data_IF_080644686032
#
_entry.id   IF_080644686032
#
_cell.length_a   1.000
_cell.length_b   1.000
_cell.length_c   1.000
_cell.angle_alpha   90.00
_cell.angle_beta   90.00
_cell.angle_gamma   90.00
#
_symmetry.space_group_name_H-M   'P 1'
#
loop_
_entity.id
_entity.type
_entity.pdbx_description
1 polymer ?
#
# COMPACT_ATOMS: atom_id res chain seq x y z
N UNK A 1 6.18 20.14 14.35
CA UNK A 1 7.35 20.07 13.92
C UNK A 1 8.42 19.28 12.93
N UNK A 2 9.22 19.87 12.41
CA UNK A 2 9.75 19.65 10.70
C UNK A 2 10.83 18.77 10.72
N UNK A 3 10.81 17.30 10.65
CA UNK A 3 11.87 16.79 10.27
C UNK A 3 12.04 16.61 8.72
N UNK A 4 11.54 17.18 8.05
CA UNK A 4 12.28 17.30 6.80
C UNK A 4 13.53 18.00 6.71
N UNK A 5 14.53 17.42 6.32
CA UNK A 5 15.87 17.05 5.74
C UNK A 5 16.80 16.28 6.64
N UNK A 6 16.98 14.99 5.68
CA UNK A 6 17.69 14.23 5.71
C UNK A 6 18.10 13.83 4.70
N UNK A 7 19.45 14.19 4.23
CA UNK A 7 20.99 14.21 3.08
C UNK A 7 19.93 13.17 1.91
N UNK A 8 20.43 13.75 0.64
CA UNK A 8 21.30 12.88 -0.76
C UNK A 8 22.38 12.14 -0.06
N UNK A 9 21.69 10.46 0.25
CA UNK A 9 22.54 9.53 -0.10
C UNK A 9 21.18 8.84 -0.42
N UNK A 10 21.63 7.99 -1.57
CA UNK A 10 20.44 6.41 -2.45
C UNK A 10 20.30 5.80 -1.09
N UNK A 11 19.35 6.18 -0.08
CA UNK A 11 18.48 5.51 0.67
C UNK A 11 18.20 4.10 0.61
N UNK A 12 18.62 2.80 0.53
CA UNK A 12 18.32 1.45 -0.19
C UNK A 12 16.60 1.50 0.48
N UNK A 13 16.62 2.05 1.46
CA UNK A 13 15.14 1.68 1.83
C UNK A 13 14.24 3.39 2.12
N UNK A 14 13.06 3.31 1.31
CA UNK A 14 12.09 4.62 1.60
C UNK A 14 10.85 4.07 2.69
N UNK A 15 10.34 4.77 3.37
CA UNK A 15 9.16 4.98 4.23
C UNK A 15 8.44 6.33 4.25
N UNK A 16 6.93 5.42 3.75
CA UNK A 16 6.00 7.23 3.98
C UNK A 16 5.02 6.13 4.58
N UNK A 17 4.41 7.53 5.43
CA UNK A 17 3.41 7.19 6.63
C UNK A 17 1.88 7.70 6.32
N UNK A 18 1.16 7.65 6.21
CA UNK A 18 -0.02 8.83 6.44
C UNK A 18 -1.34 7.91 7.11
N UNK A 19 -1.62 8.66 8.24
CA UNK A 19 -2.66 8.13 9.56
C UNK A 19 -1.72 6.88 9.97
N UNK A 20 -3.24 6.18 10.18
CA UNK A 20 -2.43 4.42 10.15
C UNK A 20 -1.78 3.79 9.55
N UNK A 21 -1.49 4.23 8.62
CA UNK A 21 -0.68 3.34 7.51
C UNK A 21 0.28 4.31 6.97
N UNK A 22 1.23 2.85 7.00
CA UNK A 22 2.85 2.91 6.94
C UNK A 22 2.94 1.84 5.56
N UNK A 23 3.84 2.88 4.87
CA UNK A 23 4.49 2.21 3.55
C UNK A 23 5.30 1.79 3.49
N UNK A 24 6.60 0.73 3.20
CA UNK A 24 7.93 0.59 3.17
C UNK A 24 8.22 0.18 1.84
N UNK A 25 9.30 0.77 0.98
CA UNK A 25 9.73 0.05 -0.51
C UNK A 25 10.99 0.51 -0.50
N UNK A 26 11.94 -0.94 -1.59
CA UNK A 26 13.36 -0.94 -1.47
C UNK A 26 13.56 -1.82 -2.78
N UNK A 27 14.51 -2.14 -3.53
CA UNK A 27 14.92 -2.72 -4.15
C UNK A 27 15.91 -4.05 -3.67
N UNK A 28 16.55 -3.80 -2.15
CA UNK A 28 17.33 -4.47 -0.85
C UNK A 28 16.11 -5.35 -0.25
N UNK A 29 16.13 -6.49 -0.15
CA UNK A 29 14.95 -7.06 0.55
C UNK A 29 15.12 -7.42 2.13
N UNK A 30 16.86 -7.40 2.45
CA UNK A 30 17.12 -7.94 3.76
C UNK A 30 16.50 -6.55 4.59
N UNK A 31 16.89 -5.17 3.62
CA UNK A 31 16.48 -3.53 4.04
C UNK A 31 14.85 -3.70 4.47
N UNK A 32 14.19 -4.14 3.73
CA UNK A 32 13.09 -4.55 3.64
C UNK A 32 12.62 -5.27 5.17
N UNK A 33 13.36 -6.96 4.89
CA UNK A 33 12.92 -7.22 6.37
C UNK A 33 12.83 -6.77 7.96
N UNK A 34 14.08 -6.13 7.83
CA UNK A 34 14.63 -5.02 8.95
C UNK A 34 13.71 -4.33 8.94
N UNK A 35 13.19 -3.66 8.68
CA UNK A 35 12.57 -2.58 8.65
C UNK A 35 10.81 -2.94 9.23
N UNK A 36 10.68 -4.37 8.45
CA UNK A 36 8.74 -4.52 9.27
C UNK A 36 9.25 -4.91 10.53
N UNK A 37 10.32 -5.55 10.95
CA UNK A 37 10.73 -5.82 12.23
C UNK A 37 10.97 -5.46 13.17
N UNK A 38 11.53 -3.74 12.89
CA UNK A 38 11.48 -2.67 13.82
C UNK A 38 10.50 -1.98 13.77
N UNK A 39 9.44 -2.11 12.90
CA UNK A 39 7.85 -1.54 12.58
C UNK A 39 6.72 -2.62 13.21
N UNK A 40 7.22 -3.54 13.71
CA UNK A 40 6.44 -4.77 14.45
C UNK A 40 6.25 -4.19 16.00
N UNK A 41 8.07 -4.35 16.31
CA UNK A 41 8.43 -4.00 17.80
C UNK A 41 7.95 -2.48 18.19
N UNK A 42 7.79 -1.44 17.45
CA UNK A 42 7.26 -0.22 18.01
C UNK A 42 5.68 0.02 18.90
N UNK A 43 4.43 -0.76 18.02
CA UNK A 43 3.42 -0.89 18.62
C UNK A 43 2.64 -1.65 19.44
N UNK A 44 3.80 -2.42 19.43
CA UNK A 44 3.73 -3.65 20.19
C UNK A 44 3.92 -2.99 21.64
N UNK A 45 4.54 -2.54 21.44
CA UNK A 45 5.25 -1.93 23.22
C UNK A 45 4.63 -0.22 23.50
N UNK A 46 3.94 0.28 22.37
CA UNK A 46 2.57 1.47 22.27
C UNK A 46 1.33 1.50 22.44
N UNK A 47 0.75 -0.01 22.37
CA UNK A 47 -0.68 -0.36 22.71
C UNK A 47 -1.65 -0.01 20.88
N UNK A 48 -0.90 0.12 20.18
CA UNK A 48 -0.80 0.19 18.41
C UNK A 48 -0.75 -1.07 18.24
N UNK A 49 -1.06 -1.80 17.88
CA UNK A 49 -0.68 -3.33 17.11
C UNK A 49 -1.11 -3.43 15.87
N UNK A 50 -0.07 -3.65 14.98
CA UNK A 50 0.01 -3.74 13.45
C UNK A 50 -1.63 -4.49 12.85
N UNK A 51 -2.17 -4.27 11.90
CA UNK A 51 -3.38 -4.87 11.53
C UNK A 51 -2.39 -6.22 10.62
N UNK A 52 -1.86 -7.24 10.86
CA UNK A 52 -1.30 -8.57 10.00
C UNK A 52 -2.15 -8.47 9.08
N UNK A 53 -3.19 -8.72 9.23
CA UNK A 53 -3.95 -9.30 8.10
C UNK A 53 -4.61 -8.24 6.87
N UNK A 54 -4.27 -7.04 7.21
CA UNK A 54 -4.45 -5.72 5.95
C UNK A 54 -3.26 -5.41 5.81
N UNK A 55 -2.03 -5.90 6.34
CA UNK A 55 -0.82 -5.32 5.71
C UNK A 55 -0.47 -6.03 4.22
N UNK A 56 -0.51 -5.91 3.14
CA UNK A 56 0.02 -6.23 1.95
C UNK A 56 1.03 -5.66 0.88
N UNK A 57 1.55 -6.97 0.68
CA UNK A 57 3.07 -6.85 -0.22
C UNK A 57 2.77 -6.86 -1.41
N UNK A 58 3.18 -5.40 -2.47
CA UNK A 58 2.86 -5.80 -3.60
C UNK A 58 4.53 -5.58 -4.29
N UNK A 59 5.02 -6.35 -4.88
CA UNK A 59 6.11 -6.25 -5.95
C UNK A 59 6.10 -5.78 -7.13
N UNK A 60 6.86 -5.10 -7.37
CA UNK A 60 6.95 -3.91 -8.46
C UNK A 60 8.49 -4.16 -9.57
N UNK A 61 8.22 -4.12 -10.84
CA UNK A 61 9.31 -4.50 -11.27
C UNK A 61 9.98 -5.70 -11.53
N UNK A 62 11.04 -6.14 -12.80
CA UNK A 62 11.34 -7.08 -13.23
C UNK A 62 12.05 -7.75 -12.45
N UNK A 63 12.92 -7.58 -11.67
CA UNK A 63 14.15 -7.60 -10.97
C UNK A 63 13.53 -7.70 -8.99
N UNK A 64 12.57 -8.08 -9.14
CA UNK A 64 11.75 -8.47 -8.00
C UNK A 64 12.60 -10.11 -7.72
N UNK A 65 13.23 -10.68 -6.63
CA UNK A 65 13.55 -11.56 -6.17
C UNK A 65 12.85 -12.99 -5.13
N UNK A 66 11.62 -12.64 -5.32
CA UNK A 66 10.21 -13.36 -5.15
C UNK A 66 10.71 -13.69 -3.50
N UNK A 67 11.92 -12.74 -2.96
CA UNK A 67 11.67 -12.78 -1.59
C UNK A 67 10.41 -12.90 -0.28
N UNK A 68 10.31 -14.15 0.68
CA UNK A 68 9.56 -14.30 1.35
C UNK A 68 9.22 -13.37 2.46
N UNK A 69 8.95 -12.00 2.73
CA UNK A 69 8.78 -11.43 3.88
C UNK A 69 7.78 -11.85 5.18
N UNK A 70 7.88 -12.06 5.95
CA UNK A 70 7.45 -11.72 7.12
C UNK A 70 7.04 -10.82 8.31
N UNK A 71 5.93 -10.82 9.39
CA UNK A 71 5.45 -10.07 9.97
C UNK A 71 5.30 -11.02 11.51
N UNK A 72 6.13 -10.37 12.68
CA UNK A 72 5.26 -11.84 14.03
C UNK A 72 5.74 -12.38 13.87
N UNK A 73 6.75 -13.39 12.50
CA UNK A 73 6.91 -14.85 12.33
C UNK A 73 5.91 -15.13 10.83
N UNK A 74 4.85 -14.30 10.61
CA UNK A 74 3.67 -14.90 9.75
C UNK A 74 4.50 -14.06 8.18
N UNK A 75 3.72 -15.10 7.24
CA UNK A 75 4.55 -14.27 6.39
C UNK A 75 3.26 -13.74 5.38
N UNK A 76 3.78 -12.85 4.80
CA UNK A 76 2.99 -11.51 4.34
C UNK A 76 2.46 -11.67 2.84
N UNK A 77 1.46 -12.26 2.64
CA UNK A 77 0.68 -12.32 1.66
C UNK A 77 0.92 -11.70 0.37
N UNK A 78 1.26 -11.86 -0.96
CA UNK A 78 1.28 -11.04 -2.03
C UNK A 78 0.20 -10.69 -2.66
N UNK A 79 0.03 -9.31 -2.42
CA UNK A 79 -1.38 -8.92 -3.26
C UNK A 79 -1.41 -8.64 -4.94
N UNK A 80 -2.38 -9.18 -5.96
CA UNK A 80 -2.43 -8.78 -6.99
C UNK A 80 -2.08 -7.44 -7.64
N UNK A 81 -3.02 -6.46 -6.32
CA UNK A 81 -3.17 -4.88 -6.39
C UNK A 81 -3.23 -4.37 -4.63
N UNK A 82 -3.18 -3.10 -4.75
CA UNK A 82 -3.50 -2.64 -3.25
C UNK A 82 -3.80 -1.64 -3.63
N UNK A 83 -4.49 -0.85 -3.08
CA UNK A 83 -5.56 0.66 -2.72
C UNK A 83 -5.46 1.15 -1.77
N UNK A 84 -4.84 2.57 -2.14
CA UNK A 84 -3.70 3.23 -1.30
C UNK A 84 -4.54 4.84 -1.80
N UNK A 85 -4.90 5.67 -0.68
CA UNK A 85 -5.86 6.72 -0.90
C UNK A 85 -6.41 6.92 -2.35
N UNK A 86 -7.48 5.78 -2.00
CA UNK A 86 -8.50 5.81 -2.84
C UNK A 86 -7.82 5.32 -4.76
N UNK A 87 -6.86 5.43 -4.47
CA UNK A 87 -5.94 4.55 -6.00
C UNK A 87 -5.82 3.48 -5.69
N UNK A 88 -6.15 2.46 -6.93
CA UNK A 88 -5.57 0.93 -7.39
C UNK A 88 -4.53 0.67 -8.12
N UNK A 89 -3.68 0.19 -7.40
CA UNK A 89 -2.01 0.14 -8.07
C UNK A 89 -1.58 -1.59 -8.15
N UNK A 90 -1.59 -1.98 -9.42
CA UNK A 90 -0.98 -3.02 -9.57
C UNK A 90 0.88 -3.51 -10.07
N UNK A 91 1.38 -4.47 -9.99
CA UNK A 91 2.67 -4.67 -10.42
C UNK A 91 3.45 -4.40 -11.62
N UNK A 92 2.21 -4.20 -12.69
CA UNK A 92 2.28 -3.73 -14.22
C UNK A 92 2.49 -1.89 -14.16
N UNK A 93 1.77 -1.30 -12.69
CA UNK A 93 1.70 -0.20 -12.87
C UNK A 93 1.33 0.60 -14.23
N UNK A 94 0.14 -0.19 -14.57
CA UNK A 94 -0.88 0.27 -15.62
C UNK A 94 -2.26 0.65 -14.77
N UNK A 95 -2.71 2.45 -15.15
CA UNK A 95 -3.76 2.57 -14.30
C UNK A 95 -4.84 1.91 -14.88
N UNK A 96 -4.84 1.07 -16.25
CA UNK A 96 -6.20 0.90 -16.38
C UNK A 96 -7.46 -0.31 -15.72
N UNK A 97 -7.10 -0.55 -15.06
CA UNK A 97 -7.29 -0.86 -13.68
C UNK A 97 -8.55 -0.29 -13.07
N UNK A 98 -7.62 0.57 -12.54
CA UNK A 98 -8.44 1.56 -11.96
C UNK A 98 -9.12 2.78 -12.50
N UNK A 99 -8.63 3.07 -13.89
CA UNK A 99 -9.86 4.12 -14.56
C UNK A 99 -10.86 3.63 -14.87
N UNK A 100 -10.74 2.24 -15.32
CA UNK A 100 -12.42 1.39 -15.46
C UNK A 100 -13.24 1.24 -14.19
N UNK A 101 -12.41 0.92 -13.15
CA UNK A 101 -13.31 0.90 -12.05
C UNK A 101 -13.99 1.98 -11.97
N UNK A 102 -13.49 3.55 -11.84
CA UNK A 102 -13.66 4.40 -11.48
C UNK A 102 -14.85 5.21 -12.53
N UNK A 103 -14.80 4.57 -13.76
CA UNK A 103 -15.74 5.37 -15.01
C UNK A 103 -16.68 4.24 -14.67
N UNK A 104 -16.90 3.11 -14.53
CA UNK A 104 -17.75 2.21 -14.24
C UNK A 104 -18.55 2.88 -12.88
N UNK A 105 -18.02 3.22 -11.39
CA UNK A 105 -18.71 3.60 -11.12
C UNK A 105 -19.59 5.12 -10.67
N UNK A 106 -18.36 5.80 -11.84
CA UNK A 106 -19.17 7.28 -11.91
C UNK A 106 -20.94 7.07 -13.06
N UNK A 107 -20.88 6.08 -14.34
CA UNK A 107 -21.52 5.53 -14.67
C UNK A 107 -23.14 4.94 -13.55
N UNK A 108 -22.41 4.36 -13.02
CA UNK A 108 -23.43 3.66 -11.90
C UNK A 108 -24.35 4.49 -11.40
N UNK A 109 -23.40 5.60 -10.72
CA UNK A 109 -24.03 6.85 -9.77
C UNK A 109 -25.04 7.73 -11.08
N UNK A 110 -24.52 8.01 -11.83
CA UNK A 110 -25.44 9.08 -12.95
C UNK A 110 -26.76 8.48 -13.45
N UNK A 111 -26.47 7.16 -13.98
CA UNK A 111 -28.01 6.31 -14.01
C UNK A 111 -28.91 6.31 -12.64
N UNK A 112 -28.23 5.91 -11.84
CA UNK A 112 -29.18 5.94 -10.10
C UNK A 112 -29.76 7.04 -10.07
N UNK A 113 -29.03 8.44 -10.34
CA UNK A 113 -29.75 9.81 -10.26
C UNK A 113 -30.77 10.44 -11.34
N UNK A 114 -30.64 9.61 -12.71
CA UNK A 114 -31.18 9.77 -13.68
C UNK A 114 -32.37 9.20 -13.48
N UNK A 115 -32.54 7.68 -12.79
CA UNK A 115 -33.87 6.90 -12.55
C UNK A 115 -34.83 8.00 -11.29
N UNK A 116 -33.64 8.61 -10.16
CA UNK A 116 -34.36 9.80 -9.32
C UNK A 116 -35.60 10.68 -9.96
N UNK A 117 -34.61 11.21 -11.36
CA UNK A 117 -35.22 12.15 -11.12
C UNK A 117 -36.65 11.76 -12.38
N UNK A 118 -36.96 10.77 -12.93
CA UNK A 118 -37.57 10.18 -13.89
C UNK A 118 -39.11 9.73 -12.95
N UNK A 119 -38.55 9.88 -11.18
CA UNK A 119 -39.58 9.08 -10.07
C UNK A 119 -40.31 10.53 -10.00
N UNK A 120 -39.95 11.29 -9.91
CA UNK A 120 -40.51 12.90 -9.68
C UNK A 120 -41.31 13.69 -10.35
#
# INVERSE_FOLDING_TARGET
>A
MTYCLILHASLPLHVTAFADDIKIYSSNPVAIQNAIDLIENWPSTNSLPLAHTKTALLRLGPKNTSFLYSIAGQPIETSKSVRDLGLITDSSLKFKFHINKTIASALLRTKAVEILQINL
#
